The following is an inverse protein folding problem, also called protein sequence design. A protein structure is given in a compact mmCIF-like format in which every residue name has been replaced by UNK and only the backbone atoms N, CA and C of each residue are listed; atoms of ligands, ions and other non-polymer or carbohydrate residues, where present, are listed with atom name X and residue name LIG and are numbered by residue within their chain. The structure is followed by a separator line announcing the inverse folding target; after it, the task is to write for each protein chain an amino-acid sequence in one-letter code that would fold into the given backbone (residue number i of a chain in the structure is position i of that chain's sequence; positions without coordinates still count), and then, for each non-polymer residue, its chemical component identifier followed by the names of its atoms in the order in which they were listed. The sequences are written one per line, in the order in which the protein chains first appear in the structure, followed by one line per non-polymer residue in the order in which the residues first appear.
data_IF_676760349784
#
_entry.id   IF_676760349784
#
_cell.length_a   1.000
_cell.length_b   1.000
_cell.length_c   1.000
_cell.angle_alpha   90.00
_cell.angle_beta   90.00
_cell.angle_gamma   90.00
#
_symmetry.space_group_name_H-M   'P 1'
#
loop_
_entity.id
_entity.type
_entity.pdbx_description
1 polymer ?
#
# COMPACT_ATOMS: atom_id res chain seq x y z
N UNK A 1 25.36 -5.34 4.09
CA UNK A 1 24.84 -5.42 5.10
C UNK A 1 23.54 -5.62 4.88
N UNK A 2 22.89 -6.22 6.32
CA UNK A 2 21.52 -6.63 5.94
C UNK A 2 20.63 -6.01 6.55
N UNK A 3 19.68 -5.09 5.87
CA UNK A 3 18.87 -4.14 6.05
C UNK A 3 17.99 -4.79 6.28
N UNK A 4 17.00 -4.76 7.17
CA UNK A 4 15.44 -4.78 7.12
C UNK A 4 14.25 -3.32 7.23
N UNK A 5 12.87 -3.72 6.68
CA UNK A 5 12.36 -2.00 7.11
C UNK A 5 11.18 -2.64 6.43
N UNK A 6 10.51 -1.47 5.83
CA UNK A 6 9.14 -1.59 4.80
C UNK A 6 9.56 -0.40 3.65
N UNK A 7 9.01 -0.87 2.61
CA UNK A 7 9.30 -0.04 1.40
C UNK A 7 7.68 0.64 1.58
N UNK A 8 7.28 1.85 2.56
CA UNK A 8 6.60 2.63 2.65
C UNK A 8 5.51 3.35 0.84
N UNK A 9 4.22 3.35 1.26
CA UNK A 9 3.62 3.52 0.64
C UNK A 9 4.11 3.10 -1.49
N UNK A 10 3.69 1.26 -0.78
CA UNK A 10 4.18 1.05 -2.05
C UNK A 10 3.47 1.22 -2.88
N UNK A 11 4.45 1.68 -4.38
CA UNK A 11 3.47 1.68 -5.26
C UNK A 11 4.41 1.65 -6.59
N UNK A 12 5.81 0.91 -6.44
CA UNK A 12 6.63 1.37 -7.61
C UNK A 12 6.36 -0.35 -8.25
N UNK A 13 7.36 -1.15 -9.10
CA UNK A 13 7.55 -1.92 -9.99
C UNK A 13 7.58 -3.50 -8.96
N UNK A 14 6.95 -4.47 -9.90
CA UNK A 14 7.42 -5.72 -9.14
C UNK A 14 8.45 -6.18 -9.21
N UNK A 15 9.42 -5.90 -9.29
CA UNK A 15 11.21 -6.22 -9.27
C UNK A 15 11.54 -5.80 -8.07
N UNK A 16 10.84 -4.65 -7.43
CA UNK A 16 11.12 -4.76 -5.43
C UNK A 16 10.49 -5.92 -4.79
N UNK A 17 9.88 -6.99 -5.36
CA UNK A 17 8.90 -7.95 -4.50
C UNK A 17 10.33 -9.05 -4.48
N UNK A 18 11.56 -9.36 -5.19
CA UNK A 18 13.13 -9.87 -4.56
C UNK A 18 13.04 -9.33 -3.55
N UNK A 19 12.40 -8.59 -3.04
CA UNK A 19 12.92 -7.93 -0.98
C UNK A 19 11.98 -8.47 -0.16
N UNK A 20 11.37 -8.94 -0.43
CA UNK A 20 10.40 -9.85 0.10
C UNK A 20 10.88 -10.74 1.50
N UNK A 21 11.97 -11.36 1.41
CA UNK A 21 12.84 -11.88 2.46
C UNK A 21 13.21 -11.10 3.63
N UNK A 22 13.36 -9.75 3.43
CA UNK A 22 13.76 -8.72 4.26
C UNK A 22 12.77 -7.26 4.57
N UNK A 23 11.94 -7.26 3.59
CA UNK A 23 11.13 -6.01 3.83
C UNK A 23 9.85 -6.04 3.85
N UNK A 24 8.89 -5.35 4.29
CA UNK A 24 7.06 -5.46 3.65
C UNK A 24 6.66 -4.01 3.41
N UNK A 25 6.19 -4.11 2.43
CA UNK A 25 5.24 -3.53 1.61
C UNK A 25 3.97 -2.56 2.49
N UNK A 26 3.94 -1.51 2.49
CA UNK A 26 3.08 -0.45 3.31
C UNK A 26 1.88 -0.45 1.91
N UNK A 27 0.98 -0.51 2.32
CA UNK A 27 -0.26 -0.19 1.43
C UNK A 27 -1.02 0.89 1.95
N UNK A 28 -1.45 1.88 1.00
CA UNK A 28 -2.25 2.98 1.55
C UNK A 28 -2.80 3.35 0.57
N UNK A 29 -3.65 4.20 0.83
CA UNK A 29 -5.13 5.01 0.17
C UNK A 29 -4.99 4.90 -1.68
N UNK A 30 -4.21 5.03 -2.29
CA UNK A 30 -3.42 4.87 -3.33
C UNK A 30 -4.02 2.96 -4.09
N UNK A 31 -4.19 1.82 -3.36
CA UNK A 31 -4.97 1.07 -3.51
C UNK A 31 -6.26 1.13 -4.10
N UNK A 32 -6.61 1.98 -3.26
CA UNK A 32 -8.57 2.42 -3.89
C UNK A 32 -8.38 3.13 -5.34
N UNK A 33 -7.46 3.96 -5.93
CA UNK A 33 -7.60 4.72 -6.97
C UNK A 33 -8.07 3.93 -8.34
N UNK A 34 -8.64 4.57 -8.93
CA UNK A 34 -9.33 3.63 -10.12
C UNK A 34 -7.90 3.39 -11.08
N UNK A 35 -6.64 4.58 -10.92
CA UNK A 35 -5.66 4.44 -12.33
C UNK A 35 -4.85 4.06 -11.58
N UNK A 36 -4.68 3.23 -10.44
CA UNK A 36 -3.65 2.78 -9.61
C UNK A 36 -3.37 1.17 -10.25
N UNK A 37 -2.92 0.74 -11.35
CA UNK A 37 -3.09 -0.15 -12.29
C UNK A 37 -2.51 -0.88 -11.69
N UNK A 38 -0.66 -0.88 -12.32
CA UNK A 38 0.38 -1.26 -11.33
C UNK A 38 0.20 -1.85 -10.39
N UNK A 39 -0.40 -1.59 -8.93
CA UNK A 39 -0.21 -2.18 -7.55
C UNK A 39 -1.52 -2.41 -7.90
N UNK A 40 -2.53 -2.84 -8.49
CA UNK A 40 -3.12 -3.44 -8.25
C UNK A 40 -3.13 -4.94 -8.62
N UNK A 41 -1.92 -4.52 -9.68
CA UNK A 41 -1.87 -5.94 -10.85
C UNK A 41 -0.05 -6.58 -9.71
N UNK A 42 0.27 -5.97 -9.15
CA UNK A 42 1.48 -6.70 -8.44
C UNK A 42 0.57 -7.02 -6.71
N UNK A 43 -0.11 -6.45 -6.42
CA UNK A 43 -0.40 -6.39 -5.03
C UNK A 43 -0.88 -8.20 -4.99
N UNK A 44 -1.54 -8.84 -5.37
CA UNK A 44 -1.86 -9.99 -5.00
C UNK A 44 -0.43 -11.13 -5.05
N UNK A 45 0.67 -10.85 -5.75
CA UNK A 45 2.28 -11.33 -5.97
C UNK A 45 2.90 -10.56 -4.33
N UNK A 46 2.54 -9.77 -3.52
CA UNK A 46 3.18 -9.42 -2.71
C UNK A 46 2.88 -10.90 -1.16
N UNK A 47 3.40 -11.38 -1.12
CA UNK A 47 3.26 -12.60 0.42
C UNK A 47 2.50 -11.77 1.38
N UNK A 48 1.03 -12.26 1.39
CA UNK A 48 0.46 -11.85 2.59
C UNK A 48 1.14 -11.14 4.24
N UNK A 49 1.99 -12.16 4.60
CA UNK A 49 2.51 -11.87 5.74
C UNK A 49 3.72 -11.13 5.81
N UNK A 50 3.95 -10.25 4.22
CA UNK A 50 4.42 -8.95 4.17
C UNK A 50 3.83 -7.72 3.83
N UNK A 51 2.50 -7.77 3.76
CA UNK A 51 1.75 -6.51 3.86
C UNK A 51 1.18 -6.05 4.94
N UNK A 52 1.69 -4.47 5.25
CA UNK A 52 1.47 -3.68 6.28
C UNK A 52 0.11 -2.51 5.63
N UNK A 53 -0.89 -2.04 6.28
CA UNK A 53 -1.73 -1.12 6.17
C UNK A 53 -0.82 0.33 6.69
N UNK A 54 -1.32 1.24 5.78
CA UNK A 54 -1.10 2.79 6.24
C UNK A 54 -2.21 3.61 5.58
N UNK A 55 -1.90 4.85 6.24
CA UNK A 55 -2.65 6.23 5.56
C UNK A 55 -2.48 6.57 4.65
N UNK A 56 -0.49 7.17 5.12
CA UNK A 56 -0.15 8.32 4.54
C UNK A 56 -0.70 9.17 4.93
N UNK A 57 -1.57 9.40 6.20
CA UNK A 57 -2.25 10.80 6.60
C UNK A 57 -1.17 11.69 6.67
N UNK A 58 -1.19 13.32 6.32
CA UNK A 58 -2.50 13.50 5.70
C UNK A 58 -2.60 13.69 4.65
N UNK A 59 -1.93 12.84 3.67
CA UNK A 59 -2.01 12.64 2.07
C UNK A 59 -2.98 11.60 1.66
N UNK A 60 -2.78 11.72 0.27
CA UNK A 60 -3.06 10.32 -0.13
C UNK A 60 -4.54 9.59 0.03
N UNK A 61 -5.42 10.17 0.20
CA UNK A 61 -7.03 9.94 1.14
C UNK A 61 -7.21 8.92 0.01
N UNK A 62 -8.14 7.81 0.31
CA UNK A 62 -8.58 6.81 -0.58
C UNK A 62 -9.97 6.83 -0.74
N UNK A 63 -10.83 6.88 -1.73
CA UNK A 63 -12.02 6.42 -2.51
C UNK A 63 -13.02 6.12 -0.81
N UNK A 64 -13.88 6.74 -1.19
CA UNK A 64 -14.31 7.96 -1.69
C UNK A 64 -14.15 9.26 -1.22
N UNK A 65 -13.13 9.21 -0.45
CA UNK A 65 -12.91 10.98 0.17
C UNK A 65 -11.63 11.54 -0.70
N UNK A 66 -11.35 10.87 -1.68
CA UNK A 66 -10.43 11.60 -2.56
C UNK A 66 -10.88 13.17 -2.69
N UNK A 67 -9.41 13.92 -2.81
CA UNK A 67 -9.32 15.56 -3.14
C UNK A 67 -9.89 16.23 -1.46
N UNK A 68 -10.06 15.48 -0.44
CA UNK A 68 -9.85 15.70 0.87
C UNK A 68 -8.82 15.65 1.66
N UNK A 69 -8.54 15.93 3.13
CA UNK A 69 -7.46 15.94 4.34
C UNK A 69 -8.10 14.64 4.54
N UNK A 70 -6.56 13.33 4.31
CA UNK A 70 -6.78 11.76 4.77
C UNK A 70 -6.80 11.67 6.74
N UNK A 71 -7.23 10.97 6.79
CA UNK A 71 -6.96 10.59 8.74
C UNK A 71 -6.68 9.24 8.79
N UNK A 72 -5.65 8.68 9.74
CA UNK A 72 -5.65 7.34 10.08
C UNK A 72 -7.07 6.14 10.36
N UNK A 73 -8.32 6.93 10.41
CA UNK A 73 -9.51 6.42 10.82
C UNK A 73 -9.82 5.71 8.90
N UNK A 74 -9.37 6.01 7.73
CA UNK A 74 -9.37 5.45 6.82
C UNK A 74 -8.60 4.16 6.56
N UNK A 75 -7.81 3.43 7.14
CA UNK A 75 -7.20 2.19 7.64
C UNK A 75 -8.14 0.69 6.98
N UNK A 76 -9.67 0.95 7.76
CA UNK A 76 -10.74 0.38 7.35
C UNK A 76 -11.15 -0.16 6.29
N UNK A 77 -11.30 1.44 5.10
CA UNK A 77 -11.44 0.91 3.76
C UNK A 77 -10.37 0.30 2.88
N UNK A 78 -8.95 0.81 2.79
CA UNK A 78 -7.74 0.21 2.55
C UNK A 78 -7.67 -1.44 2.55
N UNK A 79 -7.83 -1.68 3.74
CA UNK A 79 -8.20 -3.42 4.14
C UNK A 79 -9.20 -3.76 3.29
N UNK A 80 -10.67 -3.24 3.26
CA UNK A 80 -11.86 -3.64 2.50
C UNK A 80 -10.83 -3.86 1.01
N UNK A 81 -10.55 -2.76 0.63
CA UNK A 81 -9.73 -2.90 -0.73
C UNK A 81 -9.10 -4.18 -1.28
N UNK A 82 -8.06 -4.43 -0.03
CA UNK A 82 -7.24 -5.00 -0.90
C UNK A 82 -7.37 -6.30 -0.35
N UNK A 83 -8.55 -7.04 0.50
CA UNK A 83 -8.97 -8.18 1.04
C UNK A 83 -9.76 -8.77 -0.39
#
# INVERSE_FOLDING_TARGET
PKAFGVLHCFNADGMLLELSDRFYYGIGGVSTFKNAKRLVEILPKIPKSRLLLETDSPYLTPHPFRGTRNSPTYIPLIAQKIA
#
